data_IF_124159518635
#
_entry.id   IF_124159518635
#
_cell.length_a   1.000
_cell.length_b   1.000
_cell.length_c   1.000
_cell.angle_alpha   90.00
_cell.angle_beta   90.00
_cell.angle_gamma   90.00
#
_symmetry.space_group_name_H-M   'P 1'
#
loop_
_entity.id
_entity.type
_entity.pdbx_description
1 polymer ?
#
# COMPACT_ATOMS: atom_id res chain seq x y z
N UNK A 1 -12.37 24.78 9.05
CA UNK A 1 -11.41 23.76 8.14
C UNK A 1 -10.70 25.18 7.07
N UNK A 2 -9.73 25.19 6.48
CA UNK A 2 -9.16 26.21 5.98
C UNK A 2 -7.13 26.11 5.49
N UNK A 3 -7.13 26.02 4.52
CA UNK A 3 -6.06 25.74 3.76
C UNK A 3 -5.06 27.13 4.49
N UNK A 4 -3.95 26.08 4.94
CA UNK A 4 -2.72 26.99 5.16
C UNK A 4 -2.28 27.91 5.26
N UNK A 5 -1.85 27.87 3.31
CA UNK A 5 -1.81 29.00 2.75
C UNK A 5 -2.68 30.45 2.94
N UNK A 6 -4.41 30.39 2.52
CA UNK A 6 -5.30 31.11 2.81
C UNK A 6 -4.99 31.84 4.18
N UNK A 7 -4.86 31.33 5.23
CA UNK A 7 -4.71 31.46 6.24
C UNK A 7 -3.22 32.26 7.35
N UNK A 8 -2.30 32.12 5.54
CA UNK A 8 -1.28 32.80 5.98
C UNK A 8 -0.27 32.12 6.74
N UNK A 9 -0.24 30.73 7.19
CA UNK A 9 0.94 30.13 7.90
C UNK A 9 1.75 29.10 6.72
N UNK A 10 1.93 29.97 5.58
CA UNK A 10 2.98 29.31 4.67
C UNK A 10 3.33 30.12 3.63
N UNK A 11 4.59 30.50 4.08
CA UNK A 11 4.58 32.00 3.07
C UNK A 11 5.48 31.60 2.13
N UNK A 12 5.65 30.59 1.62
CA UNK A 12 6.67 29.79 0.30
C UNK A 12 5.56 29.55 -0.74
N UNK A 13 4.26 29.49 -0.46
CA UNK A 13 3.22 29.17 -1.22
C UNK A 13 2.07 29.66 -1.26
N UNK A 14 1.86 30.71 -2.41
CA UNK A 14 0.63 31.82 -2.56
C UNK A 14 -0.45 31.32 -3.48
N UNK A 15 -0.73 30.51 -3.85
CA UNK A 15 -1.57 30.00 -5.17
C UNK A 15 -2.88 28.95 -4.68
N UNK A 16 -3.12 29.35 -3.21
CA UNK A 16 -4.39 28.52 -2.64
C UNK A 16 -5.00 29.24 -2.69
N UNK A 17 -6.05 28.73 -3.88
CA UNK A 17 -7.28 29.74 -3.58
C UNK A 17 -8.79 28.88 -2.97
N UNK A 18 -8.61 28.08 -2.11
CA UNK A 18 -9.47 27.00 -1.64
C UNK A 18 -10.35 28.17 -0.53
N UNK A 19 -11.29 27.67 -0.10
CA UNK A 19 -12.85 28.91 0.33
C UNK A 19 -12.44 27.78 1.86
N UNK A 20 -12.85 28.69 2.56
CA UNK A 20 -13.24 27.99 4.07
C UNK A 20 -14.29 26.91 3.81
N UNK A 21 -14.16 26.02 4.89
CA UNK A 21 -15.12 24.87 4.96
C UNK A 21 -15.48 24.67 6.26
N UNK A 22 -16.63 24.79 6.47
CA UNK A 22 -17.47 24.65 7.81
C UNK A 22 -17.29 22.67 8.46
N UNK A 23 -16.74 22.55 9.82
CA UNK A 23 -17.01 21.73 10.18
C UNK A 23 -17.78 20.61 9.98
N UNK A 24 -19.11 21.17 10.25
CA UNK A 24 -20.46 20.70 9.91
C UNK A 24 -20.57 20.22 8.90
N UNK A 25 -20.13 21.12 7.55
CA UNK A 25 -20.22 19.96 6.15
C UNK A 25 -19.26 18.95 5.93
N UNK A 26 -17.85 18.83 6.84
CA UNK A 26 -17.72 17.85 6.78
C UNK A 26 -17.64 16.76 7.03
N UNK A 27 -18.47 16.77 8.34
CA UNK A 27 -18.81 15.91 9.26
C UNK A 27 -20.36 14.98 8.28
N UNK A 28 -21.34 16.61 7.80
CA UNK A 28 -22.18 15.80 7.18
C UNK A 28 -21.45 15.21 5.96
N UNK A 29 -20.58 15.45 5.10
CA UNK A 29 -20.31 14.91 3.68
C UNK A 29 -20.21 13.28 4.44
N UNK A 30 -18.94 12.99 5.08
CA UNK A 30 -18.46 11.72 5.95
C UNK A 30 -19.59 11.04 6.33
N UNK A 31 -20.94 11.68 7.10
CA UNK A 31 -22.12 10.34 7.32
C UNK A 31 -22.64 10.35 6.22
N UNK A 32 -22.92 10.73 5.32
CA UNK A 32 -23.48 10.73 3.83
C UNK A 32 -22.73 9.57 3.18
N UNK A 33 -21.36 9.69 2.98
CA UNK A 33 -20.58 8.42 2.35
C UNK A 33 -20.56 7.09 3.29
N UNK A 34 -20.73 7.54 5.01
CA UNK A 34 -20.94 6.17 5.52
C UNK A 34 -22.17 5.20 5.41
N UNK A 35 -23.29 6.42 5.00
CA UNK A 35 -24.70 6.26 5.42
C UNK A 35 -25.04 5.30 3.47
N UNK A 36 -24.36 5.75 2.91
CA UNK A 36 -24.03 5.40 1.59
C UNK A 36 -23.80 3.85 1.47
N UNK A 37 -22.43 4.02 1.90
CA UNK A 37 -21.61 2.17 1.88
C UNK A 37 -22.55 1.09 2.42
N UNK A 38 -23.29 1.60 3.35
CA UNK A 38 -24.24 0.70 4.55
C UNK A 38 -25.52 0.33 3.50
N UNK A 39 -25.72 1.42 3.13
CA UNK A 39 -27.14 0.74 2.24
C UNK A 39 -26.69 -0.04 0.58
N UNK A 40 -25.41 0.42 0.50
CA UNK A 40 -25.77 -0.51 -1.04
C UNK A 40 -23.85 -0.99 -0.80
N UNK A 41 -23.94 -1.99 0.14
CA UNK A 41 -22.82 -3.22 0.83
C UNK A 41 -22.10 -3.59 -0.48
N UNK A 42 -23.21 -4.49 -1.54
CA UNK A 42 -22.43 -4.74 -2.64
C UNK A 42 -21.99 -3.87 -3.84
N UNK A 43 -21.85 -2.49 -3.85
CA UNK A 43 -21.12 -1.80 -4.86
C UNK A 43 -19.61 -1.65 -3.79
N UNK A 44 -19.86 -1.16 -2.69
CA UNK A 44 -18.45 -1.34 -1.79
C UNK A 44 -17.85 -2.75 -1.93
N UNK A 45 -18.57 -3.50 -1.96
CA UNK A 45 -17.32 -4.90 -2.17
C UNK A 45 -17.01 -4.54 -3.54
N UNK A 46 -17.72 -4.65 -4.85
CA UNK A 46 -17.48 -4.62 -6.24
C UNK A 46 -15.98 -3.82 -5.88
N UNK A 47 -16.47 -2.58 -5.96
CA UNK A 47 -15.02 -1.52 -5.85
C UNK A 47 -13.83 -1.70 -4.68
N UNK A 48 -13.97 -2.45 -4.21
CA UNK A 48 -12.91 -2.69 -2.79
C UNK A 48 -12.11 -3.39 -3.63
N UNK A 49 -13.09 -5.07 -4.14
CA UNK A 49 -11.98 -5.76 -5.08
C UNK A 49 -11.53 -5.39 -6.37
N UNK A 50 -11.90 -4.34 -7.14
CA UNK A 50 -11.37 -4.05 -7.68
C UNK A 50 -9.84 -3.05 -7.93
N UNK A 51 -10.11 -2.49 -6.77
CA UNK A 51 -8.95 -1.51 -6.13
C UNK A 51 -7.91 -2.85 -5.19
N UNK A 52 -8.37 -3.58 -5.39
CA UNK A 52 -7.59 -4.93 -4.78
C UNK A 52 -7.10 -5.59 -5.93
N UNK A 53 -7.68 -6.13 -6.77
CA UNK A 53 -7.71 -6.94 -7.82
C UNK A 53 -6.12 -6.01 -8.75
N UNK A 54 -6.20 -4.63 -8.58
CA UNK A 54 -5.41 -3.33 -9.55
C UNK A 54 -3.89 -3.25 -8.73
N UNK A 55 -4.06 -3.21 -7.44
CA UNK A 55 -2.94 -3.71 -6.43
C UNK A 55 -2.21 -5.15 -6.41
N UNK A 56 -3.05 -6.20 -6.69
CA UNK A 56 -2.71 -7.41 -6.22
C UNK A 56 -1.54 -7.63 -7.65
N UNK A 57 -0.37 -8.73 -7.76
CA UNK A 57 0.42 -9.63 -8.38
C UNK A 57 -0.74 -9.70 -9.21
N UNK A 58 -0.68 -10.00 -10.66
CA UNK A 58 -1.09 -10.94 -12.19
C UNK A 58 -0.72 -12.46 -11.64
N UNK A 59 -1.81 -13.27 -12.48
CA UNK A 59 -1.11 -14.77 -12.72
C UNK A 59 0.16 -14.89 -12.30
N UNK A 60 0.82 -14.37 -13.72
CA UNK A 60 2.44 -14.59 -14.58
C UNK A 60 3.48 -13.32 -13.12
N UNK A 61 2.85 -12.71 -12.91
CA UNK A 61 3.80 -12.05 -11.64
C UNK A 61 4.38 -12.80 -10.56
N UNK A 62 2.77 -13.52 -9.96
CA UNK A 62 3.08 -14.60 -8.83
C UNK A 62 3.88 -15.48 -9.82
N UNK A 63 4.02 -16.21 -10.40
CA UNK A 63 4.81 -17.59 -10.88
C UNK A 63 6.57 -17.00 -11.06
N UNK A 64 6.33 -15.71 -11.72
CA UNK A 64 7.53 -14.85 -11.66
C UNK A 64 8.42 -14.84 -10.34
N UNK A 65 7.48 -14.51 -8.70
CA UNK A 65 7.78 -14.39 -7.86
C UNK A 65 8.48 -15.97 -6.92
N UNK A 66 7.52 -16.48 -7.44
CA UNK A 66 8.17 -18.12 -6.98
C UNK A 66 8.93 -18.72 -7.66
N UNK A 67 9.36 -18.52 -8.67
CA UNK A 67 10.41 -18.40 -9.84
C UNK A 67 12.10 -17.91 -8.93
N UNK A 68 11.45 -16.72 -8.84
CA UNK A 68 12.49 -15.87 -8.18
C UNK A 68 13.08 -16.82 -6.77
N UNK A 69 12.11 -16.66 -6.16
CA UNK A 69 12.44 -17.60 -4.58
C UNK A 69 13.24 -18.98 -5.05
N UNK A 70 13.15 -19.83 -6.04
CA UNK A 70 13.93 -20.89 -6.15
C UNK A 70 14.87 -20.77 -7.01
N UNK A 71 15.23 -19.80 -7.25
CA UNK A 71 16.30 -19.57 -7.89
C UNK A 71 17.60 -18.81 -7.17
N UNK A 72 16.85 -17.76 -5.93
CA UNK A 72 17.88 -17.61 -5.09
C UNK A 72 18.12 -18.58 -4.09
N UNK A 73 17.07 -19.06 -3.19
CA UNK A 73 17.52 -20.62 -2.91
C UNK A 73 18.80 -21.30 -3.15
N UNK A 74 18.55 -21.75 -4.81
CA UNK A 74 19.81 -22.22 -5.34
C UNK A 74 20.84 -21.70 -5.32
N UNK A 75 21.10 -20.20 -5.68
CA UNK A 75 22.27 -19.22 -5.44
C UNK A 75 22.73 -19.18 -4.64
N UNK A 76 21.54 -19.14 -2.80
CA UNK A 76 21.86 -19.52 -1.87
C UNK A 76 22.94 -20.73 -1.08
N UNK A 77 22.51 -21.99 -2.36
CA UNK A 77 22.80 -22.98 -1.44
C UNK A 77 23.93 -23.12 -2.04
N UNK A 78 24.19 -22.59 -3.35
CA UNK A 78 25.81 -22.61 -4.16
C UNK A 78 26.90 -21.63 -3.36
N UNK A 79 26.34 -20.65 -2.97
CA UNK A 79 27.50 -19.83 -2.25
C UNK A 79 27.32 -20.68 -0.80
N UNK A 80 26.92 -21.25 -0.20
CA UNK A 80 26.68 -22.03 0.98
C UNK A 80 27.88 -22.97 0.78
N UNK A 81 27.68 -24.07 -0.30
CA UNK A 81 28.92 -25.16 -0.75
C UNK A 81 29.95 -24.73 -0.97
N UNK A 82 30.10 -23.34 -1.57
CA UNK A 82 31.57 -22.70 -2.22
C UNK A 82 32.25 -22.40 -0.94
N UNK A 83 31.37 -21.51 0.31
CA UNK A 83 32.02 -21.19 1.40
C UNK A 83 32.58 -22.54 1.91
N UNK A 84 31.40 -23.71 2.31
CA UNK A 84 31.79 -24.76 3.14
C UNK A 84 33.50 -25.73 2.58
N UNK A 85 33.73 -25.01 0.74
CA UNK A 85 34.77 -25.70 0.33
C UNK A 85 36.34 -24.77 0.47
N UNK A 86 35.97 -24.12 1.14
CA UNK A 86 37.01 -22.79 1.78
C UNK A 86 38.23 -23.38 2.40
N UNK A 87 38.59 -24.25 1.98
CA UNK A 87 40.05 -25.08 2.65
C UNK A 87 40.59 -25.80 1.68
N UNK A 88 41.39 -24.73 0.67
CA UNK A 88 43.13 -24.78 0.64
C UNK A 88 43.70 -23.88 -0.55
N UNK A 89 42.34 -22.74 -1.56
CA UNK A 89 43.66 -22.36 -2.44
C UNK A 89 42.49 -20.72 -2.36
N UNK A 90 43.35 -19.97 -2.11
CA UNK A 90 43.09 -18.34 -2.40
C UNK A 90 43.75 -18.51 -4.18
N UNK A 91 42.31 -18.71 -4.74
CA UNK A 91 42.30 -18.87 -6.36
C UNK A 91 41.82 -17.43 -6.42
N UNK A 92 41.99 -16.34 -7.44
CA UNK A 92 41.10 -15.63 -7.93
C UNK A 92 39.92 -16.12 -8.97
N UNK A 93 40.07 -17.02 -8.94
CA UNK A 93 39.03 -17.59 -10.12
C UNK A 93 37.36 -18.06 -9.15
N UNK A 94 37.54 -18.15 -7.74
CA UNK A 94 36.99 -18.52 -6.92
C UNK A 94 36.26 -17.33 -6.02
N UNK A 95 37.43 -16.63 -5.67
CA UNK A 95 36.78 -14.82 -5.66
C UNK A 95 35.91 -14.44 -6.65
N UNK A 96 36.45 -14.30 -8.20
CA UNK A 96 35.64 -13.62 -9.12
C UNK A 96 34.39 -14.39 -9.24
N UNK A 97 33.91 -16.23 -9.20
CA UNK A 97 32.85 -16.87 -8.99
C UNK A 97 31.92 -16.42 -7.82
N UNK A 98 32.36 -16.06 -6.63
CA UNK A 98 31.71 -15.90 -5.58
C UNK A 98 31.09 -14.93 -5.58
N UNK A 99 31.75 -13.25 -5.55
CA UNK A 99 31.71 -12.32 -6.67
C UNK A 99 30.16 -12.09 -7.32
N UNK A 100 30.18 -13.35 -8.62
CA UNK A 100 29.50 -13.02 -9.38
C UNK A 100 27.89 -13.51 -9.16
N UNK A 101 28.29 -14.63 -8.52
CA UNK A 101 26.81 -15.01 -7.66
C UNK A 101 25.89 -14.50 -6.91
N UNK A 102 26.93 -13.66 -6.27
CA UNK A 102 26.42 -12.25 -5.06
C UNK A 102 25.93 -11.41 -5.71
N UNK A 103 26.22 -11.45 -6.96
CA UNK A 103 25.64 -9.79 -7.87
C UNK A 103 24.63 -10.47 -8.90
N UNK A 104 24.61 -11.69 -8.66
CA UNK A 104 23.40 -12.46 -9.60
C UNK A 104 22.04 -12.68 -8.54
N UNK A 105 22.49 -12.98 -7.27
CA UNK A 105 21.20 -12.82 -6.12
C UNK A 105 20.99 -11.16 -5.74
N UNK A 106 21.71 -9.94 -6.09
CA UNK A 106 20.99 -9.27 -5.60
C UNK A 106 20.04 -8.76 -6.85
N UNK A 107 20.74 -8.95 -7.79
CA UNK A 107 19.77 -8.66 -9.04
C UNK A 107 18.11 -9.17 -8.74
N UNK A 108 18.19 -10.69 -8.45
CA UNK A 108 16.95 -10.99 -8.38
C UNK A 108 16.33 -10.84 -7.03
N UNK A 109 16.97 -10.34 -5.64
CA UNK A 109 16.48 -9.82 -4.76
C UNK A 109 15.85 -9.02 -5.01
N UNK A 110 16.43 -7.90 -5.37
CA UNK A 110 15.71 -6.82 -6.10
C UNK A 110 14.62 -6.64 -6.86
N UNK A 111 14.35 -7.32 -8.05
CA UNK A 111 13.44 -7.67 -8.11
C UNK A 111 12.16 -8.38 -7.28
N UNK A 112 12.80 -9.98 -6.93
CA UNK A 112 11.67 -10.41 -5.51
C UNK A 112 11.48 -8.81 -4.70
N UNK A 113 11.54 -8.01 -4.25
CA UNK A 113 11.39 -7.42 -3.47
C UNK A 113 10.19 -6.13 -3.87
N UNK A 114 10.41 -5.59 -4.88
CA UNK A 114 9.48 -5.28 -5.70
C UNK A 114 8.24 -5.37 -6.12
N UNK A 115 8.26 -7.12 -6.54
CA UNK A 115 7.08 -7.78 -6.51
C UNK A 115 5.84 -8.25 -4.70
N UNK A 116 7.29 -8.33 -3.98
CA UNK A 116 7.06 -8.51 -2.45
C UNK A 116 6.44 -7.58 -1.69
N UNK A 117 6.56 -5.88 -2.40
CA UNK A 117 6.08 -5.04 -1.76
C UNK A 117 4.70 -4.55 -2.66
N UNK A 118 4.62 -4.95 -3.84
CA UNK A 118 3.10 -4.59 -4.10
C UNK A 118 2.36 -6.29 -3.79
N UNK A 119 2.63 -6.90 -3.13
CA UNK A 119 1.96 -8.04 -2.55
C UNK A 119 1.25 -7.78 -1.34
N UNK A 120 2.21 -7.15 -0.55
CA UNK A 120 2.38 -5.85 0.93
C UNK A 120 1.26 -5.12 0.79
N UNK A 121 0.85 -4.60 -0.32
CA UNK A 121 -0.25 -3.60 -0.65
C UNK A 121 -1.45 -4.04 -0.72
N UNK A 122 -1.48 -5.40 -1.49
CA UNK A 122 -2.61 -5.64 -1.76
C UNK A 122 -3.62 -6.58 -0.12
N UNK A 123 -2.42 -7.06 0.41
CA UNK A 123 -2.68 -7.68 2.11
C UNK A 123 -2.89 -6.41 2.70
N UNK A 124 -2.38 -5.44 2.87
CA UNK A 124 -3.17 -3.97 3.58
C UNK A 124 -4.11 -3.53 3.10
N UNK A 125 -4.87 -3.53 2.08
CA UNK A 125 -6.03 -2.82 1.16
C UNK A 125 -7.15 -4.21 1.78
N UNK A 126 -6.65 -5.46 1.84
CA UNK A 126 -7.51 -6.95 2.24
C UNK A 126 -8.04 -6.40 3.75
N UNK A 127 -7.02 -6.04 4.39
CA UNK A 127 -7.28 -5.76 5.63
C UNK A 127 -7.73 -4.55 6.18
N UNK A 128 -7.73 -3.25 5.53
CA UNK A 128 -8.78 -2.37 5.83
C UNK A 128 -9.82 -2.48 5.22
N UNK A 129 -9.81 -2.77 4.21
CA UNK A 129 -11.28 -3.27 3.46
C UNK A 129 -12.11 -4.77 4.57
N UNK A 130 -12.05 -5.44 5.11
CA UNK A 130 -12.10 -6.27 6.18
C UNK A 130 -12.79 -5.03 7.36
N UNK A 131 -11.42 -4.54 8.11
CA UNK A 131 -12.03 -3.47 8.81
C UNK A 131 -13.23 -2.82 8.69
N UNK A 132 -13.52 -2.39 7.74
CA UNK A 132 -14.47 -1.54 6.75
C UNK A 132 -15.68 -1.68 6.67
N UNK A 133 -15.63 -3.40 6.42
CA UNK A 133 -16.73 -4.14 6.27
C UNK A 133 -17.61 -4.35 8.19
N UNK A 134 -16.56 -4.79 8.95
CA UNK A 134 -17.09 -4.98 9.85
C UNK A 134 -17.57 -4.01 11.23
N UNK A 135 -16.48 -2.38 10.66
CA UNK A 135 -17.20 -1.14 11.24
C UNK A 135 -18.95 -1.10 10.54
N UNK A 136 -19.04 -1.13 9.21
CA UNK A 136 -20.22 -1.02 8.69
C UNK A 136 -21.44 -1.66 9.39
N UNK A 137 -21.33 -3.15 9.61
CA UNK A 137 -21.79 -4.28 10.21
C UNK A 137 -22.49 -3.66 11.71
N UNK A 138 -21.62 -3.55 12.28
CA UNK A 138 -21.65 -3.31 13.84
C UNK A 138 -22.22 -1.75 14.27
N UNK A 139 -22.10 -1.13 13.47
CA UNK A 139 -22.62 0.58 13.59
C UNK A 139 -24.41 0.64 13.04
N UNK A 140 -24.86 -0.50 13.74
CA UNK A 140 -26.35 0.16 14.03
C UNK A 140 -27.16 1.11 13.67
N UNK A 141 -26.67 2.18 14.16
CA UNK A 141 -27.31 3.33 13.52
C UNK A 141 -25.87 4.56 13.14
N UNK A 142 -25.59 4.88 11.80
CA UNK A 142 -25.00 6.27 11.61
C UNK A 142 -25.95 7.37 11.81
N UNK A 143 -26.53 7.77 12.78
CA UNK A 143 -27.62 8.35 13.20
C UNK A 143 -26.72 9.75 13.54
N UNK A 144 -25.44 10.29 14.37
CA UNK A 144 -24.72 11.24 14.21
C UNK A 144 -23.31 11.00 14.34
N UNK A 145 -22.63 12.02 14.22
CA UNK A 145 -21.17 12.19 13.49
C UNK A 145 -20.01 11.57 14.75
N UNK A 146 -19.22 10.06 14.82
CA UNK A 146 -18.37 9.90 15.67
C UNK A 146 -17.22 10.17 14.81
N UNK A 147 -16.44 11.43 16.19
CA UNK A 147 -14.85 11.37 15.78
C UNK A 147 -14.13 10.30 16.07
N UNK A 148 -14.90 9.43 16.69
CA UNK A 148 -13.40 7.99 16.46
C UNK A 148 -13.93 7.22 15.56
N UNK A 149 -15.32 6.93 14.83
CA UNK A 149 -14.91 6.36 13.65
C UNK A 149 -14.64 7.29 12.34
N UNK A 150 -14.85 8.53 12.46
CA UNK A 150 -13.82 9.22 11.26
C UNK A 150 -12.66 9.46 11.17
N UNK A 151 -11.89 9.01 12.57
CA UNK A 151 -10.59 9.27 12.67
C UNK A 151 -9.69 7.64 12.09
N UNK A 152 -10.67 6.94 12.13
CA UNK A 152 -10.30 5.24 11.89
C UNK A 152 -10.77 5.14 10.42
N UNK A 153 -11.38 5.93 10.15
CA UNK A 153 -11.97 5.50 9.01
C UNK A 153 -11.09 6.22 7.23
N UNK A 154 -10.82 7.59 7.90
CA UNK A 154 -10.27 8.57 6.94
C UNK A 154 -8.90 8.70 6.86
N UNK A 155 -8.31 8.39 5.87
CA UNK A 155 -7.04 8.65 5.84
C UNK A 155 -6.34 9.97 5.39
N UNK A 156 -7.34 10.38 4.80
CA UNK A 156 -7.41 11.86 4.13
C UNK A 156 -8.27 12.23 3.35
N UNK A 157 -8.87 13.28 3.53
CA UNK A 157 -9.69 13.85 2.69
C UNK A 157 -9.06 14.88 1.70
N UNK A 158 -9.91 15.20 0.20
CA UNK A 158 -8.71 16.42 -0.80
C UNK A 158 -10.44 17.60 -0.97
N UNK A 159 -10.47 18.43 -0.44
CA UNK A 159 -11.19 20.04 -0.63
C UNK A 159 -10.93 20.32 -2.19
N UNK A 160 -11.99 19.92 -3.21
CA UNK A 160 -11.84 20.51 -4.49
C UNK A 160 -12.60 22.00 -4.43
N UNK A 161 -12.14 22.94 -4.96
CA UNK A 161 -12.98 24.14 -5.56
C UNK A 161 -13.97 23.64 -6.39
N UNK A 162 -15.39 23.86 -6.12
CA UNK A 162 -16.93 24.02 -7.13
C UNK A 162 -16.00 24.49 -8.49
N UNK A 163 -16.59 23.77 -9.41
CA UNK A 163 -15.81 24.13 -10.66
C UNK A 163 -17.65 24.83 -10.71
N UNK A 164 -17.39 25.98 -10.68
CA UNK A 164 -18.60 26.91 -11.15
C UNK A 164 -18.26 27.14 -12.87
#
# INVERSE_FOLDING_TARGET
WQCRVTAGRDPDYKDCKTSYVHETDLENAFMKIMREMKENPDEVIEEANQAIEKASLSPPEQQRLEELNKQIETITDRISDLAAKESATRDAIYDATLRHLIYEQEILQQERDSLEENMQEQLYLEKQFQSLLVLLEETEKLEDFDVTLFKKTIERGIIYKERI
#
